data_IF_575797151668
#
_entry.id   IF_575797151668
#
_cell.length_a   1.000
_cell.length_b   1.000
_cell.length_c   1.000
_cell.angle_alpha   90.00
_cell.angle_beta   90.00
_cell.angle_gamma   90.00
#
_symmetry.space_group_name_H-M   'P 1'
#
loop_
_entity.id
_entity.type
_entity.pdbx_description
1 polymer ?
#
# COMPACT_ATOMS: atom_id res chain seq x y z
N UNK A 1 -14.37 13.16 13.67
CA UNK A 1 -13.81 12.60 12.49
C UNK A 1 -12.99 13.90 11.65
N UNK A 2 -11.86 14.28 11.81
CA UNK A 2 -10.95 15.27 11.39
C UNK A 2 -10.65 15.16 9.73
N UNK A 3 -11.36 16.42 9.62
CA UNK A 3 -12.02 17.15 8.04
C UNK A 3 -11.12 18.11 7.53
N UNK A 4 -10.20 18.44 8.44
CA UNK A 4 -9.51 19.73 7.48
C UNK A 4 -10.17 21.04 7.22
N UNK A 5 -9.74 22.14 6.49
CA UNK A 5 -10.36 23.13 6.25
C UNK A 5 -11.05 23.31 4.70
N UNK A 6 -10.52 22.40 4.05
CA UNK A 6 -11.17 22.05 3.23
C UNK A 6 -11.77 20.40 2.70
N UNK A 7 -12.03 19.75 3.76
CA UNK A 7 -12.71 18.59 3.83
C UNK A 7 -11.49 17.28 3.02
N UNK A 8 -10.27 18.01 2.69
CA UNK A 8 -9.42 17.36 2.06
C UNK A 8 -8.33 16.77 3.29
N UNK A 9 -8.73 16.67 4.45
CA UNK A 9 -7.90 15.84 5.72
C UNK A 9 -7.53 13.92 5.37
N UNK A 10 -6.20 13.51 4.94
CA UNK A 10 -6.39 12.11 5.30
C UNK A 10 -5.73 11.74 3.93
N UNK A 11 -5.76 12.72 3.12
CA UNK A 11 -5.41 12.42 1.91
C UNK A 11 -3.84 12.19 1.43
N UNK A 12 -3.79 10.63 2.44
CA UNK A 12 -1.94 10.74 2.22
C UNK A 12 -1.67 9.72 1.09
N UNK A 13 -2.19 8.74 0.17
CA UNK A 13 -1.65 8.82 -0.57
C UNK A 13 -1.19 9.94 -1.49
N UNK A 14 -1.30 11.27 -1.38
CA UNK A 14 -0.94 11.81 -2.46
C UNK A 14 0.34 12.46 -1.98
N UNK A 15 0.66 11.55 -0.48
CA UNK A 15 2.69 12.51 -0.16
C UNK A 15 3.03 11.32 -1.30
N UNK A 16 4.44 12.08 -1.06
CA UNK A 16 5.83 12.00 -2.39
C UNK A 16 6.54 11.15 -1.42
N UNK A 17 6.74 10.38 -1.35
CA UNK A 17 7.84 9.35 -1.00
C UNK A 17 9.12 9.18 -1.52
N UNK A 18 9.21 9.23 -2.71
CA UNK A 18 10.36 8.98 -3.66
C UNK A 18 10.41 9.98 -4.60
N UNK A 19 11.57 10.51 -4.96
CA UNK A 19 11.81 11.70 -6.48
C UNK A 19 11.39 10.97 -7.66
N UNK A 20 11.28 9.38 -7.88
CA UNK A 20 10.88 8.73 -8.92
C UNK A 20 10.07 7.33 -8.93
N UNK A 21 9.46 6.94 -9.30
CA UNK A 21 8.69 5.48 -8.59
C UNK A 21 7.54 5.46 -9.73
N UNK A 22 6.40 4.96 -9.42
CA UNK A 22 5.02 4.70 -10.02
C UNK A 22 4.39 5.60 -9.95
N UNK A 23 3.66 6.13 -10.67
CA UNK A 23 2.34 6.94 -11.07
C UNK A 23 1.20 6.86 -10.26
N UNK A 24 1.14 8.02 -9.34
CA UNK A 24 -0.43 8.28 -8.79
C UNK A 24 -1.00 9.55 -8.36
N UNK A 25 -1.99 9.91 -8.46
CA UNK A 25 -2.35 11.25 -8.27
C UNK A 25 -1.95 12.66 -8.92
N UNK A 26 -1.28 11.76 -10.48
CA UNK A 26 -0.52 13.06 -10.94
C UNK A 26 0.62 13.42 -11.31
N UNK A 27 0.96 12.13 -10.18
CA UNK A 27 3.05 12.70 -9.97
C UNK A 27 3.36 11.50 -9.72
N UNK A 28 4.84 10.99 -9.75
CA UNK A 28 5.76 10.12 -9.62
C UNK A 28 6.10 9.69 -8.33
N UNK A 29 6.10 8.77 -7.84
CA UNK A 29 6.83 8.91 -5.85
C UNK A 29 5.78 8.74 -5.20
N UNK A 30 4.28 8.66 -5.41
CA UNK A 30 3.49 8.78 -4.58
C UNK A 30 3.04 7.71 -3.63
N UNK A 31 2.67 7.38 -2.12
CA UNK A 31 2.52 7.06 -1.72
C UNK A 31 1.44 5.50 -2.55
N UNK A 32 0.56 6.36 -2.81
CA UNK A 32 -0.57 5.72 -4.13
C UNK A 32 -0.23 4.98 -5.03
N UNK A 33 1.04 5.82 -5.72
CA UNK A 33 1.30 4.95 -6.70
C UNK A 33 2.37 3.94 -6.62
N UNK A 34 2.79 3.91 -5.11
CA UNK A 34 3.69 2.42 -4.67
C UNK A 34 2.76 1.61 -4.10
N UNK A 35 1.36 1.97 -3.33
CA UNK A 35 0.28 0.91 -2.54
C UNK A 35 -0.35 0.48 -3.33
N UNK A 36 -0.92 1.41 -4.55
CA UNK A 36 -2.24 0.68 -4.86
C UNK A 36 -2.51 -0.29 -6.06
N UNK A 37 -3.61 -1.17 -6.02
CA UNK A 37 -3.52 -2.08 -7.39
C UNK A 37 -2.98 -1.50 -8.67
N UNK A 38 -3.35 -0.13 -9.20
CA UNK A 38 -2.83 0.10 -10.23
C UNK A 38 -1.01 0.67 -10.22
N UNK A 39 -0.93 1.33 -9.10
CA UNK A 39 0.10 1.99 -9.12
C UNK A 39 1.09 0.25 -9.03
N UNK A 40 1.18 -0.70 -8.28
CA UNK A 40 1.52 -1.95 -7.85
C UNK A 40 1.89 -2.45 -9.48
N UNK A 41 0.53 -2.85 -10.44
CA UNK A 41 0.57 -3.12 -11.76
C UNK A 41 1.87 -2.15 -12.71
N UNK A 42 1.43 -1.33 -12.51
CA UNK A 42 2.51 0.24 -12.98
C UNK A 42 3.89 -0.27 -12.90
N UNK A 43 4.09 -0.05 -11.69
CA UNK A 43 5.33 -0.57 -10.58
C UNK A 43 6.05 -1.53 -11.65
N UNK A 44 5.54 -3.17 -11.45
CA UNK A 44 5.73 -4.27 -12.46
C UNK A 44 5.81 -4.07 -13.45
N UNK A 45 5.44 -3.61 -14.10
CA UNK A 45 5.41 -3.55 -15.59
C UNK A 45 7.33 -2.86 -16.15
N UNK A 46 7.09 -1.79 -14.96
CA UNK A 46 8.43 -1.12 -15.86
C UNK A 46 9.52 -1.93 -14.61
N UNK A 47 9.63 -2.20 -13.81
CA UNK A 47 10.21 -3.03 -13.34
C UNK A 47 10.84 -4.13 -13.70
N UNK A 48 9.53 -5.08 -14.43
CA UNK A 48 9.82 -6.35 -15.88
C UNK A 48 10.16 -5.92 -16.85
N UNK A 49 10.40 -4.31 -17.44
CA UNK A 49 10.92 -4.13 -18.25
C UNK A 49 12.45 -4.03 -18.46
N UNK A 50 12.48 -2.94 -17.42
CA UNK A 50 14.05 -2.88 -17.45
C UNK A 50 15.01 -3.99 -16.79
N UNK A 51 14.67 -5.21 -15.89
CA UNK A 51 15.06 -6.16 -16.17
C UNK A 51 14.88 -7.26 -17.24
N UNK A 52 14.13 -7.14 -18.18
CA UNK A 52 14.33 -7.62 -19.54
C UNK A 52 14.80 -7.33 -20.54
N UNK A 53 15.44 -5.92 -20.58
CA UNK A 53 16.32 -4.95 -21.03
C UNK A 53 17.70 -5.16 -20.38
N UNK A 54 18.07 -5.31 -19.65
CA UNK A 54 19.30 -5.82 -18.66
C UNK A 54 19.61 -6.99 -18.78
N UNK A 55 18.88 -8.11 -19.24
CA UNK A 55 18.71 -9.24 -19.52
C UNK A 55 19.31 -10.01 -17.77
N UNK A 56 18.29 -9.31 -16.93
CA UNK A 56 18.41 -10.07 -15.73
C UNK A 56 17.15 -10.74 -15.18
N UNK A 57 16.45 -11.30 -16.11
CA UNK A 57 15.49 -11.81 -15.66
C UNK A 57 15.53 -13.53 -16.02
N UNK A 58 15.01 -13.86 -14.34
CA UNK A 58 15.60 -15.37 -14.16
C UNK A 58 14.60 -16.31 -15.70
N UNK A 59 14.96 -16.99 -15.70
CA UNK A 59 14.33 -18.21 -16.43
C UNK A 59 12.53 -18.43 -16.24
N UNK A 60 12.48 -18.55 -15.08
CA UNK A 60 10.99 -18.56 -14.87
C UNK A 60 9.89 -17.61 -14.93
N UNK A 61 10.42 -16.06 -14.74
CA UNK A 61 10.05 -14.78 -15.01
C UNK A 61 9.73 -14.61 -16.23
N UNK A 62 10.60 -15.26 -17.35
CA UNK A 62 10.02 -14.62 -19.04
C UNK A 62 9.07 -15.00 -19.13
N UNK A 63 8.38 -13.89 -20.05
CA UNK A 63 7.07 -13.73 -20.90
C UNK A 63 6.17 -13.59 -19.75
N UNK A 64 6.07 -13.25 -18.99
CA UNK A 64 4.97 -12.73 -17.75
C UNK A 64 4.75 -11.01 -18.49
N UNK A 65 2.97 -11.28 -18.85
CA UNK A 65 1.99 -10.88 -19.49
C UNK A 65 1.32 -9.91 -18.82
N UNK A 66 0.65 -10.46 -17.48
CA UNK A 66 0.14 -10.48 -16.57
C UNK A 66 0.26 -10.01 -15.45
N UNK A 67 0.46 -8.37 -15.00
CA UNK A 67 1.28 -7.70 -14.11
C UNK A 67 -0.47 -7.02 -12.92
N UNK A 68 -1.18 -7.92 -12.72
CA UNK A 68 -2.59 -7.87 -11.56
C UNK A 68 -1.57 -8.68 -10.72
N UNK A 69 -1.82 -7.45 -9.79
CA UNK A 69 -1.63 -7.95 -7.97
C UNK A 69 -2.00 -9.40 -7.57
N UNK A 70 -3.40 -9.96 -8.07
CA UNK A 70 -3.63 -11.07 -8.02
C UNK A 70 -2.89 -12.06 -8.74
N UNK A 71 -2.20 -12.02 -10.00
CA UNK A 71 -1.15 -12.92 -11.03
C UNK A 71 0.06 -12.86 -10.40
N UNK A 72 0.69 -11.38 -10.16
CA UNK A 72 1.79 -11.56 -9.38
C UNK A 72 2.16 -12.26 -7.73
N UNK A 73 0.94 -12.26 -7.07
CA UNK A 73 0.72 -12.97 -5.90
C UNK A 73 0.91 -14.46 -6.13
N UNK A 74 0.12 -14.70 -7.32
CA UNK A 74 0.32 -16.20 -7.74
C UNK A 74 1.77 -16.56 -8.18
N UNK A 75 2.22 -15.93 -9.19
CA UNK A 75 3.83 -16.07 -9.03
C UNK A 75 4.78 -16.09 -8.05
N UNK A 76 4.24 -15.40 -6.71
CA UNK A 76 5.36 -15.06 -6.03
C UNK A 76 4.83 -16.70 -5.52
N UNK A 77 4.13 -17.34 -5.05
CA UNK A 77 3.65 -19.12 -4.68
C UNK A 77 4.60 -19.72 -5.34
N UNK A 78 4.54 -19.47 -6.62
CA UNK A 78 5.04 -20.65 -7.81
C UNK A 78 6.55 -20.21 -7.61
N UNK A 79 7.23 -19.44 -6.56
CA UNK A 79 8.88 -19.32 -6.56
C UNK A 79 9.28 -17.77 -7.46
N UNK A 80 8.55 -17.21 -8.32
CA UNK A 80 9.35 -15.90 -8.93
C UNK A 80 9.80 -15.00 -8.31
N UNK A 81 11.07 -14.87 -8.22
CA UNK A 81 12.04 -13.69 -7.63
C UNK A 81 11.71 -12.15 -8.16
N UNK A 82 11.25 -12.22 -9.44
CA UNK A 82 10.63 -11.57 -9.90
C UNK A 82 9.30 -10.28 -8.89
N UNK A 83 8.19 -11.65 -8.63
CA UNK A 83 7.04 -11.04 -8.43
C UNK A 83 7.49 -10.72 -7.06
N UNK A 84 8.29 -11.52 -6.31
CA UNK A 84 8.62 -11.24 -5.08
C UNK A 84 9.33 -9.83 -4.66
N UNK A 85 10.12 -9.43 -5.51
CA UNK A 85 10.83 -8.15 -5.41
C UNK A 85 9.59 -7.22 -5.66
N UNK A 86 8.70 -7.29 -6.80
CA UNK A 86 7.31 -6.48 -6.97
C UNK A 86 6.79 -5.62 -5.52
N UNK A 87 6.59 -7.22 -4.24
CA UNK A 87 5.99 -7.13 -3.23
C UNK A 87 6.86 -6.06 -1.85
N UNK A 88 8.02 -7.14 -2.52
CA UNK A 88 9.20 -6.38 -1.10
C UNK A 88 9.17 -4.40 -1.49
N UNK A 89 9.34 -4.35 -2.67
CA UNK A 89 9.21 -2.72 -3.21
C UNK A 89 8.21 -2.00 -2.68
N UNK A 90 7.04 -2.35 -2.98
CA UNK A 90 5.52 -1.94 -2.73
C UNK A 90 5.52 -1.75 -1.01
N UNK A 91 5.62 -3.08 -0.20
CA UNK A 91 5.60 -3.18 1.09
C UNK A 91 6.81 -2.64 1.82
N UNK A 92 7.82 -2.15 1.30
CA UNK A 92 8.86 -0.60 1.44
C UNK A 92 8.25 0.78 1.34
N UNK A 93 7.39 1.03 0.78
CA UNK A 93 7.08 1.89 0.61
C UNK A 93 5.74 1.77 1.19
N UNK A 94 5.10 0.94 1.38
CA UNK A 94 3.81 1.29 2.71
C UNK A 94 4.17 1.29 3.96
N UNK A 95 5.34 0.72 4.63
CA UNK A 95 6.35 0.99 5.89
C UNK A 95 6.36 2.32 6.19
N UNK A 96 7.35 3.03 5.10
CA UNK A 96 7.46 4.11 4.98
C UNK A 96 6.36 5.10 5.24
N UNK A 97 5.38 5.21 4.48
CA UNK A 97 4.35 5.74 4.21
C UNK A 97 3.49 5.41 5.38
N UNK A 98 3.14 4.57 6.33
CA UNK A 98 2.71 4.22 7.78
C UNK A 98 3.63 4.97 9.15
N UNK A 99 5.11 4.45 8.91
CA UNK A 99 5.97 5.71 9.88
C UNK A 99 5.47 6.63 10.03
N UNK A 100 5.05 7.47 9.06
CA UNK A 100 4.99 8.94 9.00
C UNK A 100 4.03 9.28 9.32
N UNK A 101 2.61 8.32 9.40
CA UNK A 101 1.23 8.30 9.76
C UNK A 101 1.89 7.89 11.30
N UNK A 102 2.59 6.97 11.71
CA UNK A 102 2.62 6.93 13.20
C UNK A 102 3.34 8.21 14.12
N UNK A 103 4.32 9.04 12.77
CA UNK A 103 5.01 9.96 14.18
C UNK A 103 3.92 11.16 14.03
N UNK A 104 3.05 11.53 13.01
CA UNK A 104 2.61 12.25 12.83
C UNK A 104 1.31 12.34 13.72
N UNK A 105 0.88 11.56 13.96
CA UNK A 105 -0.71 11.26 14.63
C UNK A 105 -0.55 10.32 15.37
N UNK A 106 0.18 9.96 16.02
CA UNK A 106 0.51 8.50 17.21
C UNK A 106 -0.79 8.16 17.43
N UNK A 107 -1.06 7.28 16.72
CA UNK A 107 -2.13 6.20 16.76
C UNK A 107 -2.27 5.12 17.30
N UNK A 108 -2.75 4.39 18.18
CA UNK A 108 -3.19 2.90 18.62
C UNK A 108 -2.90 2.36 18.15
N UNK A 109 -3.52 1.86 16.01
CA UNK A 109 -4.42 1.30 15.65
C UNK A 109 -4.34 1.94 14.23
N UNK A 110 -3.79 1.62 13.15
CA UNK A 110 -3.64 1.54 11.66
C UNK A 110 -4.76 0.24 11.10
N UNK A 111 -5.73 0.44 10.72
CA UNK A 111 -6.46 -0.84 9.98
C UNK A 111 -6.38 -0.09 8.42
N UNK A 112 -5.53 -1.49 7.60
CA UNK A 112 -5.25 -1.68 5.99
C UNK A 112 -6.34 -2.27 5.66
N UNK A 113 -7.18 -2.04 4.57
CA UNK A 113 -7.58 -2.94 3.86
C UNK A 113 -7.31 -3.11 2.22
N UNK A 114 -8.06 -3.89 1.54
CA UNK A 114 -7.75 -3.94 0.21
C UNK A 114 -6.72 -5.09 -0.15
N UNK A 115 -5.48 -4.54 -1.13
CA UNK A 115 -4.71 -5.18 -1.39
C UNK A 115 -4.07 -6.18 0.16
N UNK A 116 -3.32 -4.91 0.83
CA UNK A 116 -2.40 -5.39 2.24
C UNK A 116 -3.78 -6.87 2.83
N UNK A 117 -4.73 -6.49 2.73
CA UNK A 117 -5.86 -7.34 3.30
C UNK A 117 -5.85 -8.68 2.89
N UNK A 118 -5.86 -8.98 1.51
CA UNK A 118 -6.16 -10.08 0.35
C UNK A 118 -4.43 -10.85 0.67
N UNK A 119 -3.22 -9.65 0.63
CA UNK A 119 -1.92 -10.26 0.94
C UNK A 119 -0.79 -9.96 1.54
N UNK A 120 -1.41 -10.17 2.91
CA UNK A 120 -0.69 -9.77 4.32
C UNK A 120 0.43 -10.45 4.13
N UNK A 121 0.54 -11.40 4.18
CA UNK A 121 1.50 -12.45 4.17
C UNK A 121 2.67 -11.99 3.49
N UNK A 122 2.51 -11.13 1.89
CA UNK A 122 3.67 -10.98 1.12
C UNK A 122 4.02 -9.26 1.83
N UNK A 123 3.59 -8.70 2.93
CA UNK A 123 3.77 -7.23 3.21
C UNK A 123 4.20 -7.41 4.81
N UNK A 124 3.93 -8.13 5.46
CA UNK A 124 3.71 -7.84 7.00
C UNK A 124 4.94 -7.70 7.24
N UNK A 125 5.94 -8.97 7.77
CA UNK A 125 7.26 -8.76 7.91
C UNK A 125 7.93 -7.31 7.34
N UNK A 126 8.22 -6.90 5.57
CA UNK A 126 8.51 -5.94 5.38
C UNK A 126 8.32 -4.76 6.09
N UNK A 127 6.96 -4.33 5.74
CA UNK A 127 6.18 -3.23 6.56
C UNK A 127 6.81 -3.21 7.77
N UNK A 128 6.23 -3.83 8.66
CA UNK A 128 6.62 -3.94 9.92
C UNK A 128 8.54 -3.41 10.48
N UNK A 129 9.37 -4.67 9.44
CA UNK A 129 10.50 -3.89 9.42
C UNK A 129 10.98 -2.51 9.25
N UNK A 130 10.37 -2.02 7.93
CA UNK A 130 10.53 -0.82 7.86
C UNK A 130 10.10 0.70 9.01
N UNK A 131 8.93 0.43 9.54
CA UNK A 131 7.79 0.51 10.22
C UNK A 131 9.10 0.84 11.66
N UNK A 132 9.95 -0.36 11.97
CA UNK A 132 10.91 -0.38 13.19
C UNK A 132 11.89 0.68 13.01
N UNK A 133 12.75 0.73 11.86
CA UNK A 133 13.52 1.42 11.17
C UNK A 133 13.49 2.78 10.98
N UNK A 134 12.20 3.42 10.57
CA UNK A 134 11.69 4.86 10.46
C UNK A 134 11.06 5.41 11.44
N UNK A 135 10.56 4.75 12.33
CA UNK A 135 9.55 5.67 13.64
C UNK A 135 10.21 5.92 14.97
N UNK A 136 10.05 6.71 16.20
CA UNK A 136 10.18 6.35 16.97
C UNK A 136 9.63 5.39 17.77
N UNK A 137 10.86 3.90 18.46
CA UNK A 137 10.72 3.02 19.03
C UNK A 137 9.31 3.35 19.94
N UNK A 138 9.06 4.20 20.67
CA UNK A 138 7.83 4.66 21.28
C UNK A 138 6.45 4.66 21.10
N UNK A 139 6.69 5.14 19.81
CA UNK A 139 5.23 5.24 19.05
C UNK A 139 4.97 3.65 18.26
N UNK A 140 5.88 3.06 17.59
CA UNK A 140 5.93 2.09 17.10
C UNK A 140 5.01 0.54 18.00
N UNK A 141 5.33 0.94 19.22
CA UNK A 141 5.10 -0.05 20.63
C UNK A 141 4.03 0.04 21.20
N UNK A 142 3.27 1.15 20.75
CA UNK A 142 1.51 1.39 20.84
C UNK A 142 0.69 1.16 19.65
N UNK A 143 1.56 0.99 18.23
CA UNK A 143 0.40 1.34 17.30
C UNK A 143 0.76 0.03 16.50
N UNK A 144 -0.60 -0.73 16.56
CA UNK A 144 -0.83 -1.80 16.01
C UNK A 144 -1.27 -1.87 14.37
N UNK A 145 -0.81 -2.33 13.75
CA UNK A 145 -1.25 -2.60 11.85
C UNK A 145 -1.97 -3.93 12.23
N UNK A 146 -2.80 -3.04 11.84
CA UNK A 146 -4.21 -4.69 11.49
C UNK A 146 -4.56 -4.48 10.11
N UNK A 147 -5.26 -5.64 9.50
CA UNK A 147 -5.86 -6.02 8.13
C UNK A 147 -7.53 -5.66 8.43
N UNK A 148 -8.13 -4.65 7.68
CA UNK A 148 -9.63 -4.92 7.53
C UNK A 148 -10.05 -6.37 7.58
N UNK A 149 -11.27 -6.45 8.15
CA UNK A 149 -12.42 -7.23 8.09
C UNK A 149 -13.00 -7.20 7.55
N UNK A 150 -13.29 -6.21 7.02
CA UNK A 150 -14.79 -5.69 6.00
C UNK A 150 -14.73 -6.06 4.75
N UNK A 151 -13.14 -6.65 4.17
CA UNK A 151 -13.35 -7.37 2.98
C UNK A 151 -13.66 -6.01 1.63
N UNK A 152 -14.12 -6.77 0.74
CA UNK A 152 -15.08 -6.29 -0.61
C UNK A 152 -16.06 -5.20 0.34
N UNK A 153 -16.64 -5.57 0.78
CA UNK A 153 -17.91 -4.94 1.50
C UNK A 153 -17.83 -2.96 2.04
N UNK A 154 -16.00 -2.95 2.33
CA UNK A 154 -15.65 -1.61 3.34
C UNK A 154 -15.83 -0.78 2.14
N UNK A 155 -16.46 -0.66 1.10
CA UNK A 155 -17.09 0.47 0.48
C UNK A 155 -18.74 0.67 0.83
N UNK A 156 -19.00 -0.11 1.05
CA UNK A 156 -21.00 -0.64 1.17
C UNK A 156 -20.46 0.37 2.69
N UNK A 157 -20.03 -0.43 3.69
CA UNK A 157 -20.02 -0.29 4.98
C UNK A 157 -19.68 1.60 5.13
N UNK A 158 -18.67 2.10 4.42
CA UNK A 158 -18.22 3.29 4.33
C UNK A 158 -19.36 4.14 3.93
N UNK A 159 -20.39 3.98 2.86
CA UNK A 159 -21.72 4.87 2.43
C UNK A 159 -22.55 5.03 3.41
N UNK A 160 -22.82 3.70 4.18
CA UNK A 160 -23.50 3.80 4.95
C UNK A 160 -23.46 3.97 6.55
N UNK A 161 -21.76 4.38 6.45
CA UNK A 161 -21.62 5.58 7.90
C UNK A 161 -21.76 6.61 7.33
N UNK A 162 -21.40 7.22 6.43
CA UNK A 162 -21.76 8.91 6.39
C UNK A 162 -23.54 8.92 5.91
N UNK A 163 -24.18 8.05 5.21
CA UNK A 163 -25.60 8.49 5.20
C UNK A 163 -26.14 8.14 6.69
N UNK A 164 -25.54 7.70 7.93
CA UNK A 164 -25.99 7.58 9.48
C UNK A 164 -25.61 8.92 9.90
N UNK A 165 -24.47 9.45 10.04
CA UNK A 165 -23.81 10.51 9.94
C UNK A 165 -24.59 12.16 9.68
N UNK A 166 -25.11 11.91 8.64
CA UNK A 166 -26.00 12.73 8.13
C UNK A 166 -27.47 12.54 8.61
N UNK A 167 -27.89 11.66 9.12
CA UNK A 167 -28.84 11.45 9.52
C UNK A 167 -29.24 11.94 11.22
N UNK A 168 -27.74 11.92 12.11
CA UNK A 168 -28.08 12.18 13.01
C UNK A 168 -27.31 13.38 13.51
N UNK A 169 -27.15 13.88 12.29
CA UNK A 169 -26.63 15.61 12.85
C UNK A 169 -27.39 16.17 12.24
N UNK A 170 -28.97 15.85 11.61
CA UNK A 170 -30.27 16.47 11.47
C UNK A 170 -31.05 17.50 12.20
N UNK A 171 -30.39 17.21 13.83
CA UNK A 171 -31.01 17.86 14.94
C UNK A 171 -30.42 18.86 15.27
#
# INVERSE_FOLDING_TARGET
LYRGSSGMAGEVGHIRLSKGGSFGYGKEGSFEGFCSGNGIKEMARRMYKEREEEGSLEEQDKGITDFTVKNLASLVKGGSPFARSVFDRSAYYLGRGLALLIDILNPECIVIGSIYERCEALFKEKVEAVIREECFTESVNLCKIEKSELSDNIGDFAALSVAMEVHAGGK
#
